data_IF_658332524960
#
_entry.id   IF_658332524960
#
_cell.length_a   1.000
_cell.length_b   1.000
_cell.length_c   1.000
_cell.angle_alpha   90.00
_cell.angle_beta   90.00
_cell.angle_gamma   90.00
#
_symmetry.space_group_name_H-M   'P 1'
#
loop_
_entity.id
_entity.type
_entity.pdbx_description
1 polymer ?
#
# COMPACT_ATOMS: atom_id res chain seq x y z
N UNK A 1 -1.95 1.33 0.92
CA UNK A 1 -3.04 1.54 1.56
C UNK A 1 -2.61 1.15 3.01
N UNK A 2 -2.69 2.40 3.76
CA UNK A 2 -2.21 1.88 5.45
C UNK A 2 -4.01 2.03 6.21
N UNK A 3 -4.66 1.12 6.73
CA UNK A 3 -5.41 1.42 7.44
C UNK A 3 -5.38 0.89 8.35
N UNK A 4 -5.91 1.29 9.89
CA UNK A 4 -6.13 1.00 11.29
C UNK A 4 -7.65 0.53 11.63
N UNK A 5 -7.85 -0.39 11.59
CA UNK A 5 -9.12 -1.42 11.77
C UNK A 5 -8.71 -1.99 14.05
N UNK A 6 -10.04 -1.27 14.40
CA UNK A 6 -10.35 -2.14 15.43
C UNK A 6 -10.61 -3.68 15.49
N UNK A 7 -10.35 -4.54 16.53
CA UNK A 7 -10.58 -5.57 16.60
C UNK A 7 -11.68 -5.98 17.50
N UNK A 8 -13.01 -5.96 16.41
CA UNK A 8 -14.31 -5.64 16.93
C UNK A 8 -14.59 -4.73 16.79
N UNK A 9 -16.59 -5.01 17.20
CA UNK A 9 -17.33 -3.62 16.80
C UNK A 9 -18.35 -3.56 17.98
N UNK A 10 -19.05 -2.37 17.62
CA UNK A 10 -20.10 -2.20 18.35
C UNK A 10 -21.55 -3.62 18.35
N UNK A 11 -22.18 -3.49 19.28
CA UNK A 11 -23.66 -4.02 18.86
C UNK A 11 -24.20 -3.70 18.14
N UNK A 12 -25.42 -4.67 18.03
CA UNK A 12 -26.50 -4.38 17.28
C UNK A 12 -26.93 -2.76 18.07
N UNK A 13 -27.33 -2.63 19.03
CA UNK A 13 -27.82 -1.32 20.39
C UNK A 13 -26.96 -0.66 20.27
N UNK A 14 -25.55 -0.71 20.06
CA UNK A 14 -24.35 0.24 20.00
C UNK A 14 -23.83 0.16 21.40
N UNK A 15 -24.21 -0.63 22.43
CA UNK A 15 -23.99 -0.12 23.60
C UNK A 15 -23.02 -1.14 24.52
N UNK A 16 -22.39 -2.45 23.96
CA UNK A 16 -21.40 -3.16 23.71
C UNK A 16 -20.54 -3.10 22.84
N UNK A 17 -19.35 -3.59 23.41
CA UNK A 17 -18.18 -3.26 22.27
C UNK A 17 -17.61 -5.22 22.36
N UNK A 18 -18.00 -5.96 20.92
CA UNK A 18 -18.04 -7.51 20.22
C UNK A 18 -16.56 -7.32 20.13
N UNK A 19 -16.29 -8.12 20.67
CA UNK A 19 -15.09 -9.18 19.84
C UNK A 19 -15.16 -10.43 18.87
N UNK A 20 -13.79 -10.56 17.70
CA UNK A 20 -14.93 -11.56 17.03
C UNK A 20 -14.78 -12.93 17.77
N UNK A 21 -15.46 -13.69 17.40
CA UNK A 21 -15.82 -15.20 18.25
C UNK A 21 -14.29 -15.91 18.23
N UNK A 22 -13.61 -15.61 17.13
CA UNK A 22 -12.17 -16.26 16.93
C UNK A 22 -11.30 -15.34 17.54
N UNK A 23 -11.38 -14.44 18.83
CA UNK A 23 -10.71 -13.62 19.48
C UNK A 23 -10.30 -14.61 21.24
N UNK A 24 -11.25 -15.39 21.24
CA UNK A 24 -10.74 -16.48 22.32
C UNK A 24 -9.90 -17.79 21.54
N UNK A 25 -8.27 -17.58 21.71
CA UNK A 25 -7.25 -17.85 21.39
C UNK A 25 -5.99 -17.46 20.82
N UNK A 26 -5.40 -18.81 19.94
CA UNK A 26 -3.82 -18.36 19.90
C UNK A 26 -4.31 -17.62 18.25
N UNK A 27 -5.13 -17.14 17.80
CA UNK A 27 -5.07 -16.22 16.36
C UNK A 27 -5.94 -15.28 16.36
N UNK A 28 -5.80 -14.23 17.24
CA UNK A 28 -6.26 -13.04 17.50
C UNK A 28 -7.02 -11.97 16.51
N UNK A 29 -7.04 -12.17 15.15
CA UNK A 29 -7.36 -11.53 14.23
C UNK A 29 -9.13 -11.35 13.76
N UNK A 30 -9.84 -10.19 13.54
CA UNK A 30 -11.50 -10.48 13.26
C UNK A 30 -11.37 -11.24 11.87
N UNK A 31 -10.27 -11.10 11.07
CA UNK A 31 -10.35 -11.63 9.34
C UNK A 31 -9.21 -12.06 9.41
N UNK A 32 -9.31 -13.34 8.17
CA UNK A 32 -8.10 -13.54 7.69
C UNK A 32 -7.40 -12.92 6.89
N UNK A 33 -5.87 -12.62 6.73
CA UNK A 33 -5.45 -12.03 5.90
C UNK A 33 -5.70 -12.32 4.25
N UNK A 34 -5.90 -13.51 3.80
CA UNK A 34 -6.21 -13.72 2.61
C UNK A 34 -7.12 -13.37 2.37
N UNK A 35 -8.76 -13.05 3.36
CA UNK A 35 -10.07 -13.12 2.73
C UNK A 35 -10.28 -11.51 2.56
N UNK A 36 -9.54 -10.85 3.16
CA UNK A 36 -9.34 -9.01 3.47
C UNK A 36 -8.51 -8.65 1.43
N UNK A 37 -7.55 -9.81 1.45
CA UNK A 37 -6.49 -9.44 0.40
C UNK A 37 -7.39 -10.02 -0.89
N UNK A 38 -8.09 -11.05 -1.04
CA UNK A 38 -9.09 -11.45 -2.36
C UNK A 38 -9.83 -10.63 -2.40
N UNK A 39 -10.89 -10.17 -1.18
CA UNK A 39 -12.12 -9.33 -1.19
C UNK A 39 -11.46 -8.15 -1.84
N UNK A 40 -10.29 -7.11 -1.41
CA UNK A 40 -9.98 -5.98 -1.61
C UNK A 40 -8.95 -6.09 -3.14
N UNK A 41 -8.70 -7.27 -3.70
CA UNK A 41 -8.04 -7.48 -5.02
C UNK A 41 -9.64 -7.29 -5.75
N UNK A 42 -10.69 -8.19 -5.43
CA UNK A 42 -11.92 -8.40 -6.59
C UNK A 42 -12.58 -6.66 -6.52
N UNK A 43 -12.34 -6.00 -5.26
CA UNK A 43 -13.76 -5.07 -5.71
C UNK A 43 -12.56 -4.11 -6.33
N UNK A 44 -11.30 -3.78 -5.78
CA UNK A 44 -10.76 -2.69 -6.84
C UNK A 44 -10.97 -2.70 -8.01
N UNK A 45 -10.53 -4.22 -8.42
CA UNK A 45 -10.89 -4.59 -9.83
C UNK A 45 -12.10 -4.07 -10.54
N UNK A 46 -13.58 -4.29 -9.65
CA UNK A 46 -14.83 -4.34 -10.27
C UNK A 46 -14.81 -2.43 -10.17
N UNK A 47 -14.57 -2.19 -9.41
CA UNK A 47 -14.37 -0.37 -9.67
C UNK A 47 -13.68 0.15 -10.70
N UNK A 48 -12.19 -0.32 -10.80
CA UNK A 48 -11.17 -0.65 -11.76
C UNK A 48 -11.90 -0.31 -13.05
N UNK A 49 -12.55 -1.28 -13.32
CA UNK A 49 -13.41 -1.87 -14.48
C UNK A 49 -14.81 -0.82 -14.85
N UNK A 50 -15.39 -0.74 -13.90
CA UNK A 50 -16.34 0.52 -14.20
C UNK A 50 -15.82 1.64 -14.11
N UNK A 51 -14.61 2.08 -14.05
CA UNK A 51 -14.17 3.71 -14.34
C UNK A 51 -13.55 3.84 -16.02
N UNK A 52 -13.28 2.42 -16.13
CA UNK A 52 -12.95 1.83 -17.71
C UNK A 52 -13.66 2.33 -18.75
N UNK A 53 -15.36 1.29 -18.18
CA UNK A 53 -16.66 1.38 -19.18
C UNK A 53 -16.80 2.95 -19.00
N UNK A 54 -17.01 3.78 -17.84
CA UNK A 54 -17.67 4.92 -17.96
C UNK A 54 -16.42 6.38 -18.56
N UNK A 55 -15.57 5.17 -19.06
CA UNK A 55 -14.43 6.57 -19.74
C UNK A 55 -14.05 7.36 -19.01
N UNK A 56 -14.01 7.43 -17.72
CA UNK A 56 -13.51 7.84 -16.59
C UNK A 56 -11.81 8.39 -16.65
N UNK A 57 -11.62 7.11 -16.89
CA UNK A 57 -10.01 6.96 -17.05
C UNK A 57 -9.13 7.48 -18.29
N UNK A 58 -7.78 8.46 -17.80
CA UNK A 58 -7.17 8.50 -19.21
C UNK A 58 -5.83 8.18 -19.06
N UNK A 59 -5.57 7.55 -20.56
CA UNK A 59 -4.44 6.90 -20.65
C UNK A 59 -3.78 7.37 -22.06
N UNK A 60 -2.76 8.08 -21.06
CA UNK A 60 -1.74 8.71 -22.08
C UNK A 60 -0.61 8.54 -22.29
N UNK A 61 0.27 9.04 -23.26
CA UNK A 61 1.76 8.38 -23.42
C UNK A 61 2.27 6.94 -23.28
N UNK A 62 2.91 6.39 -22.95
CA UNK A 62 3.79 4.85 -22.60
C UNK A 62 2.65 3.84 -22.28
N UNK A 63 1.20 4.68 -21.81
CA UNK A 63 0.20 3.37 -21.54
C UNK A 63 -1.48 3.97 -22.45
N UNK A 64 -0.82 4.52 -23.97
CA UNK A 64 -2.36 5.00 -24.22
C UNK A 64 -2.91 3.66 -25.15
N UNK A 65 -2.30 2.34 -25.35
CA UNK A 65 -2.96 1.22 -25.72
C UNK A 65 -3.48 0.79 -24.89
N UNK A 66 -3.29 0.87 -23.20
CA UNK A 66 -4.64 0.37 -22.32
C UNK A 66 -6.36 1.24 -22.30
N UNK A 67 -6.04 1.89 -23.10
CA UNK A 67 -7.63 2.72 -23.73
C UNK A 67 -7.98 1.44 -24.68
N UNK A 68 -7.68 1.07 -25.45
CA UNK A 68 -8.65 -0.54 -26.16
C UNK A 68 -8.54 -1.48 -24.79
N UNK A 69 -9.61 -1.84 -25.51
CA UNK A 69 -10.61 -3.00 -25.02
C UNK A 69 -10.13 -4.14 -24.64
N UNK A 70 -9.24 -4.51 -25.85
CA UNK A 70 -8.13 -5.67 -25.48
C UNK A 70 -7.29 -5.89 -24.40
N UNK A 71 -6.26 -4.42 -24.77
CA UNK A 71 -5.35 -4.62 -23.64
C UNK A 71 -5.34 -3.85 -22.51
N UNK A 72 -6.55 -3.41 -22.41
CA UNK A 72 -7.08 -3.44 -20.86
C UNK A 72 -8.22 -4.56 -20.12
N UNK A 73 -8.56 -5.18 -20.72
CA UNK A 73 -8.67 -6.13 -20.09
C UNK A 73 -7.74 -7.59 -19.83
N UNK A 74 -6.71 -7.40 -20.63
CA UNK A 74 -5.48 -8.34 -20.59
C UNK A 74 -4.79 -7.41 -19.24
N UNK A 75 -4.76 -6.23 -19.14
CA UNK A 75 -4.09 -6.08 -18.05
C UNK A 75 -4.65 -6.36 -16.73
N UNK A 76 -6.21 -6.31 -16.65
CA UNK A 76 -7.01 -6.64 -15.72
C UNK A 76 -7.02 -8.33 -15.08
N UNK A 77 -6.78 -8.87 -16.41
CA UNK A 77 -6.61 -10.33 -16.22
C UNK A 77 -5.57 -10.92 -15.72
N UNK A 78 -3.53 -10.10 -15.79
CA UNK A 78 -2.91 -9.94 -15.02
C UNK A 78 -3.02 -9.84 -13.99
N UNK A 79 -3.71 -8.80 -13.03
CA UNK A 79 -3.83 -8.01 -12.23
C UNK A 79 -4.75 -9.37 -11.44
N UNK A 80 -5.65 -9.86 -11.51
CA UNK A 80 -6.21 -10.94 -10.98
C UNK A 80 -5.44 -11.95 -10.55
N UNK A 81 -4.12 -12.28 -12.06
CA UNK A 81 -4.07 -13.36 -11.50
C UNK A 81 -2.83 -13.64 -10.48
N UNK A 82 -2.18 -11.93 -10.47
CA UNK A 82 -1.09 -11.97 -9.30
C UNK A 82 -1.84 -12.36 -8.09
N UNK A 83 -1.10 -12.71 -6.84
CA UNK A 83 -0.93 -12.36 -5.87
C UNK A 83 -1.00 -11.53 -4.99
N UNK A 84 -1.88 -10.65 -4.66
CA UNK A 84 -2.08 -9.47 -3.68
C UNK A 84 -1.58 -10.02 -2.51
N UNK A 85 -0.45 -8.96 -1.70
CA UNK A 85 -0.28 -9.82 -0.74
C UNK A 85 -1.00 -7.74 0.28
N UNK A 86 -1.89 -8.19 1.29
CA UNK A 86 -2.18 -7.48 1.84
C UNK A 86 -1.34 -8.35 3.79
N UNK A 87 -0.88 -7.30 4.31
CA UNK A 87 0.05 -7.55 5.83
C UNK A 87 -1.15 -7.18 6.58
N UNK A 88 -1.32 -7.78 7.17
CA UNK A 88 -2.06 -7.58 8.72
C UNK A 88 -1.06 -7.83 10.31
N UNK A 89 -0.76 -7.35 10.77
CA UNK A 89 -0.19 -7.03 12.17
C UNK A 89 -1.50 -7.16 13.17
N UNK A 90 -1.18 -7.31 14.42
CA UNK A 90 -1.63 -6.84 15.81
C UNK A 90 -1.16 -5.23 15.73
N UNK A 91 -1.90 -4.32 16.31
CA UNK A 91 -1.96 -2.70 16.47
C UNK A 91 -0.49 -2.83 17.63
N UNK A 92 -0.51 -1.73 17.61
CA UNK A 92 0.83 -1.14 18.70
C UNK A 92 0.11 -1.17 19.90
N UNK A 93 1.55 -1.23 20.57
CA UNK A 93 1.05 -1.87 21.87
C UNK A 93 0.29 -0.74 23.28
N UNK A 94 -0.18 0.65 22.37
CA UNK A 94 -1.29 1.27 22.71
C UNK A 94 -1.47 2.87 22.45
N UNK A 95 -2.62 3.40 22.64
CA UNK A 95 -2.83 4.19 21.68
C UNK A 95 -1.49 5.20 21.48
N UNK A 96 -1.03 5.87 22.37
CA UNK A 96 0.08 6.58 21.80
C UNK A 96 1.64 6.35 20.49
N UNK A 97 1.73 5.01 20.28
CA UNK A 97 1.88 4.50 19.59
C UNK A 97 0.90 4.22 18.20
N UNK A 98 0.01 4.64 18.09
CA UNK A 98 -0.83 4.78 16.97
C UNK A 98 -0.87 5.91 16.72
N UNK A 99 -0.54 7.11 17.38
CA UNK A 99 -0.63 8.77 17.15
C UNK A 99 0.63 8.73 16.49
N UNK A 100 1.67 8.15 17.40
CA UNK A 100 2.94 8.44 16.31
C UNK A 100 3.16 7.95 15.26
N UNK A 101 2.91 6.54 15.48
CA UNK A 101 2.68 5.65 14.11
C UNK A 101 2.28 6.76 12.95
N UNK A 102 0.80 7.34 12.88
CA UNK A 102 -0.22 8.29 12.22
C UNK A 102 0.85 9.63 11.95
N UNK A 103 1.54 10.55 13.04
CA UNK A 103 2.35 11.34 12.74
C UNK A 103 3.58 11.28 12.07
N UNK A 104 4.25 9.60 11.59
CA UNK A 104 5.06 9.40 11.06
C UNK A 104 4.66 9.77 9.44
N UNK A 105 3.64 9.43 9.25
CA UNK A 105 2.63 9.17 8.00
C UNK A 105 2.63 10.87 7.67
N UNK A 106 2.48 11.86 8.25
CA UNK A 106 2.24 13.04 7.94
C UNK A 106 3.30 13.73 7.70
N UNK A 107 4.43 13.97 8.14
CA UNK A 107 5.87 14.38 8.33
C UNK A 107 7.28 13.55 8.08
N UNK A 108 6.98 12.42 6.94
CA UNK A 108 8.12 11.72 6.26
C UNK A 108 7.83 11.99 4.88
N UNK A 109 8.66 12.41 4.43
CA UNK A 109 9.52 12.50 3.17
C UNK A 109 9.58 10.94 2.23
N UNK A 110 9.50 10.67 0.89
CA UNK A 110 10.27 9.03 0.43
C UNK A 110 10.70 8.46 1.27
N UNK A 111 12.03 9.18 1.36
CA UNK A 111 12.78 8.84 2.12
C UNK A 111 13.33 10.30 2.94
N UNK A 112 14.48 9.50 4.07
CA UNK A 112 15.01 10.59 5.03
C UNK A 112 16.71 10.48 3.74
N UNK A 113 17.39 12.32 3.93
CA UNK A 113 18.50 12.85 3.49
C UNK A 113 19.69 11.84 4.34
N UNK A 114 19.31 11.64 5.48
CA UNK A 114 20.75 10.61 6.05
C UNK A 114 20.60 8.86 5.39
N UNK A 115 19.40 8.53 4.40
CA UNK A 115 19.71 7.57 4.02
C UNK A 115 20.61 7.15 2.98
N UNK A 116 20.82 8.67 1.95
CA UNK A 116 21.43 9.20 0.90
C UNK A 116 22.81 8.56 1.31
N UNK A 117 24.09 7.87 0.91
CA UNK A 117 24.80 7.45 1.46
C UNK A 117 26.22 8.35 0.35
N UNK A 118 25.53 8.26 -0.69
CA UNK A 118 27.31 8.56 -2.24
C UNK A 118 26.03 9.27 -3.24
N UNK A 119 26.38 9.89 -4.11
CA UNK A 119 26.03 10.59 -5.25
C UNK A 119 27.53 10.35 -5.88
N UNK A 120 27.84 9.79 -6.88
CA UNK A 120 28.80 9.99 -7.94
C UNK A 120 28.17 9.72 -9.44
N UNK A 121 28.65 10.43 -10.27
CA UNK A 121 28.38 11.11 -11.71
C UNK A 121 26.86 10.97 -11.91
N UNK A 122 26.22 10.03 -12.42
CA UNK A 122 24.81 10.05 -12.80
C UNK A 122 24.15 8.42 -11.62
N UNK A 123 25.09 8.42 -10.36
CA UNK A 123 24.52 7.17 -9.69
C UNK A 123 24.31 7.87 -8.22
N UNK A 124 22.88 7.17 -7.63
CA UNK A 124 22.73 7.70 -6.09
C UNK A 124 22.77 6.40 -5.54
N UNK A 125 23.53 6.34 -4.41
CA UNK A 125 23.70 5.02 -3.65
C UNK A 125 22.73 5.31 -2.24
N UNK A 126 21.91 4.86 -1.98
CA UNK A 126 20.86 5.14 -0.89
C UNK A 126 21.13 3.54 0.28
N UNK A 127 20.50 3.68 1.81
CA UNK A 127 20.17 2.90 2.24
C UNK A 127 18.86 2.18 1.94
N UNK A 128 18.69 1.48 2.26
CA UNK A 128 16.97 0.88 2.49
C UNK A 128 16.95 -0.02 3.51
N UNK A 129 15.75 -0.57 3.69
CA UNK A 129 15.25 -1.82 5.10
C UNK A 129 15.04 -2.62 4.20
N UNK A 130 15.18 -3.95 4.13
CA UNK A 130 14.82 -5.24 3.31
C UNK A 130 13.88 -5.66 4.22
N UNK A 131 12.65 -5.80 3.91
CA UNK A 131 11.69 -6.36 4.58
C UNK A 131 11.62 -8.27 4.28
N UNK A 132 12.25 -8.01 3.19
CA UNK A 132 12.53 -9.22 2.22
C UNK A 132 13.43 -10.68 3.44
N UNK A 133 14.68 -10.18 3.06
CA UNK A 133 15.35 -10.35 4.08
C UNK A 133 15.51 -9.45 5.60
N UNK A 134 14.37 -10.78 6.01
CA UNK A 134 14.41 -9.74 7.58
C UNK A 134 15.04 -8.45 8.58
N UNK A 135 14.21 -7.78 7.69
CA UNK A 135 14.36 -6.45 8.17
C UNK A 135 16.03 -5.70 7.87
N UNK A 136 17.03 -6.16 7.20
CA UNK A 136 18.59 -6.23 7.04
C UNK A 136 18.15 -4.62 6.67
N UNK A 137 19.08 -4.02 7.04
CA UNK A 137 20.04 -2.80 6.64
C UNK A 137 20.69 -3.13 5.55
N UNK A 138 20.59 -2.89 4.29
CA UNK A 138 20.92 -3.08 2.73
C UNK A 138 21.15 -1.54 1.98
N UNK A 139 22.37 -1.70 1.40
CA UNK A 139 22.25 -0.31 0.25
C UNK A 139 22.08 -0.95 -1.25
N UNK A 140 21.23 0.13 -1.81
CA UNK A 140 21.50 0.19 -3.22
C UNK A 140 21.96 1.19 -4.46
N UNK A 141 22.57 1.09 -5.57
CA UNK A 141 22.65 2.15 -6.25
C UNK A 141 21.76 2.19 -7.58
N UNK A 142 21.23 3.10 -7.36
CA UNK A 142 20.54 3.37 -8.63
C UNK A 142 20.79 4.81 -9.71
N UNK A 143 20.35 4.41 -10.85
CA UNK A 143 20.64 5.59 -11.89
C UNK A 143 19.90 7.21 -11.50
N UNK A 144 20.49 7.42 -11.40
CA UNK A 144 19.88 9.15 -10.54
C UNK A 144 18.63 9.63 -11.08
N UNK A 145 18.05 9.23 -12.63
CA UNK A 145 16.93 9.58 -13.11
C UNK A 145 16.09 8.77 -12.97
N UNK A 146 16.31 7.03 -12.45
CA UNK A 146 15.61 6.09 -11.89
C UNK A 146 15.29 6.65 -10.44
N UNK A 147 16.58 7.26 -9.29
CA UNK A 147 16.10 7.57 -8.34
C UNK A 147 15.05 8.39 -7.82
N UNK A 148 15.13 9.52 -9.08
CA UNK A 148 14.16 10.64 -8.86
C UNK A 148 12.84 10.11 -9.32
N UNK A 149 12.57 9.31 -10.00
CA UNK A 149 11.05 8.92 -10.92
C UNK A 149 10.78 8.38 -9.61
N UNK A 150 11.43 7.31 -8.98
CA UNK A 150 10.96 6.62 -7.62
C UNK A 150 10.55 7.73 -6.81
N UNK A 151 11.22 8.69 -6.23
CA UNK A 151 11.05 9.60 -5.37
C UNK A 151 9.40 9.95 -5.43
N UNK A 152 9.52 11.12 -6.85
CA UNK A 152 8.17 11.35 -7.55
C UNK A 152 6.67 10.94 -7.35
N UNK A 153 7.05 9.54 -7.43
CA UNK A 153 5.95 8.71 -6.70
C UNK A 153 5.40 8.77 -5.67
N UNK A 154 5.67 9.21 -4.98
CA UNK A 154 5.50 9.01 -3.35
C UNK A 154 5.22 10.87 -3.18
N UNK A 155 5.40 11.90 -4.00
CA UNK A 155 5.08 12.84 -3.45
C UNK A 155 3.81 13.33 -4.45
N UNK A 156 2.87 13.18 -3.36
CA UNK A 156 1.32 13.37 -3.68
C UNK A 156 0.90 14.52 -4.83
N UNK A 157 0.07 14.38 -5.70
CA UNK A 157 -0.46 15.57 -6.66
C UNK A 157 -0.88 17.09 -6.04
N UNK A 158 -0.40 18.28 -6.41
CA UNK A 158 -0.83 19.54 -5.75
C UNK A 158 -2.62 19.53 -5.19
N UNK A 159 -3.57 18.39 -5.58
CA UNK A 159 -4.68 18.07 -5.42
C UNK A 159 -4.78 17.56 -4.16
N UNK A 160 -4.13 17.00 -3.38
CA UNK A 160 -3.75 16.21 -2.56
C UNK A 160 -2.89 16.48 -0.88
N UNK A 161 -2.57 17.50 -1.31
CA UNK A 161 -2.16 18.60 -0.97
C UNK A 161 -2.49 19.43 0.10
#
# INVERSE_FOLDING_TARGET
>A
MHCIVPCGGLSEDGKRWLLPKKSTGKKKFFVHVHIVSDLFKKKFLYYFKGLYLGGRLKFVGQIKDLGKRHEFEKLCDNLFKKRWITYIKKPFWGPEQVIEYLGRYTHRVAISNDRIIRLEGDSVTFRYRDYGDGNKNKQITLDAFEFIRRFLLHILPFKYL
#
